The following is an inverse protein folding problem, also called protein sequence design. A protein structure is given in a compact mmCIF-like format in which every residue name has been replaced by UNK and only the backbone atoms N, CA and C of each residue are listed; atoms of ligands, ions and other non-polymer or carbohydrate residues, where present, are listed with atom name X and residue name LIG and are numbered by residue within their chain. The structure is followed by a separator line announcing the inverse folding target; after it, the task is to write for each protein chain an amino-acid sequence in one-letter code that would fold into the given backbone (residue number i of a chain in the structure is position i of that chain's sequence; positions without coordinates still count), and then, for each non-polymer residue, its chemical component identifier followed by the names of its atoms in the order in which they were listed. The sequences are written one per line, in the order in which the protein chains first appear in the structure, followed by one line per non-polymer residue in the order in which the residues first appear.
data_IF_337096929215
#
_entry.id   IF_337096929215
#
_cell.length_a   1.000
_cell.length_b   1.000
_cell.length_c   1.000
_cell.angle_alpha   90.00
_cell.angle_beta   90.00
_cell.angle_gamma   90.00
#
_symmetry.space_group_name_H-M   'P 1'
#
loop_
_entity.id
_entity.type
_entity.pdbx_description
1 polymer ?
#
# COMPACT_ATOMS: atom_id res chain seq x y z
N UNK A 1 12.84 0.96 13.96
CA UNK A 1 11.97 0.05 13.86
C UNK A 1 10.85 0.39 12.63
N UNK A 2 10.34 -0.40 12.06
CA UNK A 2 9.56 -0.19 11.47
C UNK A 2 8.45 0.37 11.06
N UNK A 3 7.32 0.70 9.98
CA UNK A 3 6.15 1.54 10.30
C UNK A 3 4.93 0.41 10.22
N UNK A 4 5.00 -0.57 11.61
CA UNK A 4 4.00 -1.33 11.36
C UNK A 4 2.61 -0.90 11.98
N UNK A 5 1.60 -1.20 10.99
CA UNK A 5 0.11 -1.11 11.37
C UNK A 5 0.10 -1.37 12.80
N UNK A 6 -0.95 0.00 13.21
CA UNK A 6 -1.73 0.34 13.92
C UNK A 6 -2.97 -0.27 14.01
N UNK A 7 -3.52 -1.34 15.36
CA UNK A 7 -4.89 -2.34 14.77
C UNK A 7 -4.74 -3.57 13.69
N UNK A 8 -3.80 -3.13 12.81
CA UNK A 8 -3.71 -3.72 11.70
C UNK A 8 -4.33 -5.42 11.33
N UNK A 9 -5.08 -5.56 10.35
CA UNK A 9 -5.52 -6.73 9.90
C UNK A 9 -4.95 -7.27 8.64
N UNK A 10 -4.28 -8.54 8.63
CA UNK A 10 -3.70 -8.90 7.30
C UNK A 10 -4.49 -9.47 6.43
N UNK A 11 -4.46 -9.85 5.45
CA UNK A 11 -5.60 -10.36 4.53
C UNK A 11 -5.28 -11.99 4.83
N UNK A 12 -6.29 -12.35 4.66
CA UNK A 12 -5.91 -14.35 5.03
C UNK A 12 -5.51 -15.15 3.91
N UNK A 13 -5.49 -14.50 2.25
CA UNK A 13 -5.06 -15.51 1.73
C UNK A 13 -3.40 -14.83 1.65
N UNK A 14 -2.86 -15.94 0.72
CA UNK A 14 -1.82 -15.51 0.22
C UNK A 14 -1.74 -15.02 -1.57
N UNK A 15 -1.06 -14.04 -1.37
CA UNK A 15 -0.88 -14.12 -2.82
C UNK A 15 0.47 -13.47 -3.26
N UNK A 16 0.97 -14.41 -4.47
CA UNK A 16 2.37 -13.99 -4.90
C UNK A 16 2.39 -12.63 -5.83
N UNK A 17 3.57 -11.87 -5.55
CA UNK A 17 3.60 -10.54 -6.31
C UNK A 17 3.87 -10.99 -8.02
N UNK A 18 2.80 -10.57 -8.89
CA UNK A 18 3.03 -10.46 -10.29
C UNK A 18 3.98 -9.82 -10.41
N UNK A 19 4.50 -8.49 -9.92
CA UNK A 19 5.60 -7.43 -10.34
C UNK A 19 5.94 -7.17 -8.97
N UNK A 20 7.35 -6.76 -9.20
CA UNK A 20 8.27 -5.54 -7.71
C UNK A 20 6.97 -4.88 -7.25
N UNK A 21 7.20 -5.30 -5.89
CA UNK A 21 6.04 -4.42 -4.95
C UNK A 21 7.12 -3.98 -3.87
N UNK A 22 7.16 -2.51 -4.03
CA UNK A 22 7.98 -2.22 -2.89
C UNK A 22 7.48 -2.03 -1.61
N UNK A 23 7.67 -1.48 -0.55
CA UNK A 23 7.22 -1.66 0.86
C UNK A 23 6.36 -0.24 0.77
N UNK A 24 5.32 -0.25 2.10
CA UNK A 24 4.51 0.73 1.89
C UNK A 24 3.56 1.50 0.58
N UNK A 25 3.35 0.46 -0.72
CA UNK A 25 2.55 0.43 -1.79
C UNK A 25 1.29 -0.51 -1.58
N UNK A 26 0.27 0.66 -2.42
CA UNK A 26 -0.84 0.04 -2.48
C UNK A 26 -1.46 -0.78 -3.06
N UNK A 27 -1.56 -2.20 -2.84
CA UNK A 27 -1.70 -3.25 -3.82
C UNK A 27 -3.32 -3.34 -4.65
N UNK A 28 -3.62 -4.42 -5.42
CA UNK A 28 -4.86 -4.69 -5.80
C UNK A 28 -4.44 -6.03 -6.40
N UNK A 29 -5.54 -7.05 -6.54
CA UNK A 29 -5.69 -8.35 -7.38
C UNK A 29 -5.20 -8.35 -8.81
N UNK A 30 -4.71 -9.05 -8.96
CA UNK A 30 -3.94 -9.33 -10.67
C UNK A 30 -5.70 -9.81 -11.33
N UNK A 31 -5.47 -8.65 -12.90
CA UNK A 31 -6.67 -8.65 -13.09
C UNK A 31 -7.23 -10.11 -14.11
N UNK A 32 -6.19 -10.80 -13.74
CA UNK A 32 -6.39 -12.78 -14.92
C UNK A 32 -6.21 -13.62 -13.86
N UNK A 33 -5.72 -13.40 -12.44
CA UNK A 33 -5.10 -13.92 -11.40
C UNK A 33 -5.51 -13.73 -10.32
N UNK A 34 -6.34 -14.14 -9.81
CA UNK A 34 -6.73 -14.08 -8.30
C UNK A 34 -6.03 -14.51 -7.20
N UNK A 35 -4.90 -15.35 -7.36
CA UNK A 35 -3.98 -16.13 -6.59
C UNK A 35 -2.66 -14.68 -6.54
N UNK A 36 -2.47 -13.74 -7.51
CA UNK A 36 -1.66 -12.86 -7.26
C UNK A 36 -1.65 -11.87 -7.41
N UNK A 37 -0.89 -10.67 -6.96
CA UNK A 37 -1.54 -9.15 -6.44
C UNK A 37 -0.51 -8.31 -7.27
N UNK A 38 -0.74 -7.26 -7.99
CA UNK A 38 0.01 -6.12 -8.69
C UNK A 38 -0.15 -4.58 -8.07
N UNK A 39 0.79 -3.65 -8.18
CA UNK A 39 0.70 -1.91 -7.66
C UNK A 39 -0.72 -1.73 -8.02
N UNK A 40 -1.43 -1.43 -7.55
CA UNK A 40 -2.53 -0.42 -7.22
C UNK A 40 -2.05 0.83 -8.25
N UNK A 41 -2.65 0.99 -9.40
CA UNK A 41 -2.67 2.77 -10.46
C UNK A 41 -4.10 3.16 -9.59
N UNK A 42 -3.89 4.60 -10.39
CA UNK A 42 -5.12 5.37 -10.14
C UNK A 42 -6.63 4.91 -11.27
N UNK A 43 -7.80 5.05 -10.46
CA UNK A 43 -9.05 4.39 -10.85
C UNK A 43 -9.20 2.95 -10.32
N UNK A 44 -8.19 2.41 -9.89
CA UNK A 44 -8.03 0.62 -9.61
C UNK A 44 -8.78 0.56 -7.74
N UNK A 45 -9.44 -0.57 -7.53
CA UNK A 45 -9.93 -0.88 -6.37
C UNK A 45 -8.76 -1.31 -5.33
N UNK A 46 -8.51 -0.93 -4.50
CA UNK A 46 -7.12 -1.48 -3.93
C UNK A 46 -7.71 -2.21 -2.73
N UNK A 47 -7.04 -3.33 -2.47
CA UNK A 47 -6.62 -4.64 -2.10
C UNK A 47 -6.26 -4.59 -0.38
N UNK A 48 -5.36 -3.41 -0.21
CA UNK A 48 -4.29 -3.18 0.88
C UNK A 48 -3.00 -2.71 0.22
N UNK A 49 -2.31 -2.26 1.68
CA UNK A 49 -1.05 -2.46 1.45
C UNK A 49 -0.12 -3.07 2.30
N UNK A 50 1.13 -2.84 1.17
CA UNK A 50 2.25 -4.57 1.16
C UNK A 50 3.15 -3.55 2.19
N UNK A 51 3.22 -4.09 3.93
CA UNK A 51 4.22 -3.29 4.63
C UNK A 51 4.91 -5.10 5.48
N UNK A 52 6.24 -5.04 5.64
CA UNK A 52 7.05 -5.96 6.03
C UNK A 52 6.94 -5.92 7.34
N UNK A 53 6.84 -6.80 8.13
CA UNK A 53 7.00 -6.68 9.71
C UNK A 53 7.87 -6.98 9.38
N UNK A 54 8.29 -6.22 10.93
CA UNK A 54 9.98 -5.72 11.76
C UNK A 54 10.86 -7.13 11.67
N UNK A 55 10.08 -8.39 11.43
CA UNK A 55 11.04 -9.18 11.78
C UNK A 55 11.53 -9.69 10.33
N UNK A 56 10.67 -9.53 9.00
CA UNK A 56 11.12 -9.96 7.63
C UNK A 56 12.56 -9.59 7.40
N UNK A 57 13.41 -10.22 6.42
CA UNK A 57 14.69 -10.27 5.94
C UNK A 57 14.73 -10.15 4.42
N UNK A 58 15.60 -9.78 3.78
CA UNK A 58 15.93 -10.13 2.51
C UNK A 58 17.58 -10.04 2.26
N UNK A 59 18.01 -10.73 1.20
CA UNK A 59 19.25 -10.88 1.10
C UNK A 59 19.71 -9.08 0.46
N UNK A 60 20.64 -8.84 0.43
CA UNK A 60 21.07 -7.58 0.33
C UNK A 60 22.07 -7.32 -0.93
N UNK A 61 22.08 -8.38 -1.80
CA UNK A 61 22.87 -8.46 -3.07
C UNK A 61 24.17 -8.69 -2.67
N UNK A 62 24.74 -8.17 -1.89
CA UNK A 62 26.18 -8.64 -1.24
C UNK A 62 26.34 -9.79 -0.15
N UNK A 63 25.69 -10.70 -0.19
CA UNK A 63 26.08 -11.89 0.71
C UNK A 63 25.60 -11.49 2.16
N UNK A 64 24.85 -10.84 2.24
CA UNK A 64 24.36 -10.55 3.96
C UNK A 64 22.66 -10.10 3.78
N UNK A 65 22.23 -9.60 5.04
CA UNK A 65 21.09 -9.61 4.65
C UNK A 65 20.14 -8.35 5.27
N UNK A 66 19.13 -7.62 5.05
CA UNK A 66 18.55 -6.70 5.54
C UNK A 66 17.50 -7.11 5.67
N UNK A 67 16.90 -5.88 6.87
CA UNK A 67 15.26 -5.64 6.97
C UNK A 67 14.48 -5.14 5.50
N UNK A 68 13.24 -5.84 5.12
CA UNK A 68 12.61 -6.48 3.65
C UNK A 68 12.60 -5.14 3.42
N UNK A 69 12.57 -4.50 2.19
CA UNK A 69 12.07 -3.33 1.44
C UNK A 69 11.25 -3.53 0.51
N UNK A 70 11.01 -4.62 -0.28
CA UNK A 70 9.89 -5.12 -0.49
C UNK A 70 10.17 -6.37 -1.34
N UNK A 71 9.19 -7.10 -2.07
CA UNK A 71 9.02 -8.14 -2.32
C UNK A 71 9.07 -8.35 -4.24
N UNK A 72 10.13 -9.37 -4.83
CA UNK A 72 10.16 -9.51 -5.68
C UNK A 72 8.88 -10.54 -6.35
N UNK A 73 9.14 -10.77 -8.08
CA UNK A 73 7.92 -11.69 -8.57
C UNK A 73 7.80 -12.63 -8.10
N UNK A 74 7.20 -13.03 -7.27
CA UNK A 74 7.12 -15.00 -6.91
C UNK A 74 6.90 -14.87 -5.45
N UNK A 75 6.95 -13.47 -4.99
CA UNK A 75 7.57 -13.55 -3.21
C UNK A 75 6.05 -13.19 -2.81
N UNK A 76 5.52 -13.86 -1.89
CA UNK A 76 4.18 -13.32 -1.23
C UNK A 76 4.38 -12.04 -0.06
N UNK A 77 3.58 -10.73 -0.68
CA UNK A 77 3.52 -9.70 0.37
C UNK A 77 2.92 -9.94 1.64
N UNK A 78 3.08 -9.17 2.69
CA UNK A 78 2.54 -9.37 3.72
C UNK A 78 2.07 -7.81 3.10
N UNK A 79 0.40 -8.32 2.97
CA UNK A 79 -0.69 -6.91 2.68
C UNK A 79 -1.53 -6.76 3.90
N UNK A 80 -1.69 -5.68 4.58
CA UNK A 80 -2.87 -5.25 5.68
C UNK A 80 -4.25 -4.75 5.01
N UNK A 81 -5.14 -4.75 5.07
CA UNK A 81 -6.26 -4.26 4.74
C UNK A 81 -7.16 -3.29 5.75
N UNK A 82 -6.73 -3.06 6.94
CA UNK A 82 -7.60 -2.48 7.82
C UNK A 82 -6.36 -1.84 9.08
N UNK A 83 -6.89 -1.36 9.56
CA UNK A 83 -6.17 -0.54 10.98
C UNK A 83 -5.44 0.77 10.27
N UNK A 84 -4.66 1.44 10.81
CA UNK A 84 -3.74 2.39 10.40
C UNK A 84 -2.43 2.01 9.62
N UNK A 85 -2.63 2.05 8.13
CA UNK A 85 -1.58 1.72 7.39
C UNK A 85 -0.55 2.96 7.03
N UNK A 86 0.54 2.28 6.84
CA UNK A 86 1.63 3.70 6.39
C UNK A 86 2.09 3.43 4.85
N UNK A 87 1.45 4.69 3.84
CA UNK A 87 1.45 4.59 2.58
C UNK A 87 2.79 5.72 2.19
N UNK A 88 3.24 5.01 1.25
CA UNK A 88 4.26 5.97 0.53
C UNK A 88 3.62 7.27 -0.45
N UNK A 89 3.86 8.37 -0.52
CA UNK A 89 3.14 9.33 -1.05
C UNK A 89 3.62 9.39 -2.38
N UNK A 90 2.60 9.35 -3.85
CA UNK A 90 2.97 10.30 -4.81
C UNK A 90 2.47 11.27 -5.55
N UNK A 91 2.15 12.05 -4.22
CA UNK A 91 2.08 13.52 -5.01
C UNK A 91 1.72 14.01 -3.35
N UNK A 92 1.66 14.91 -3.33
CA UNK A 92 1.37 16.44 -2.04
C UNK A 92 -0.24 16.11 -1.34
N UNK A 93 -0.22 15.34 -0.11
CA UNK A 93 -1.53 15.42 0.51
C UNK A 93 -1.67 16.22 1.55
N UNK A 94 -3.16 16.56 1.98
CA UNK A 94 -3.49 17.27 3.29
C UNK A 94 -4.07 16.45 3.86
N UNK A 95 -4.03 16.71 5.48
CA UNK A 95 -4.88 15.39 6.66
C UNK A 95 -6.53 15.92 6.02
N UNK A 96 -7.28 14.91 6.12
CA UNK A 96 -8.90 14.89 6.23
C UNK A 96 -8.75 14.37 4.37
N UNK A 97 -8.07 14.66 3.41
CA UNK A 97 -8.16 13.85 2.33
C UNK A 97 -8.24 12.43 2.19
N UNK A 98 -9.15 11.62 1.70
CA UNK A 98 -9.01 10.45 1.44
C UNK A 98 -7.92 10.21 0.77
N UNK A 99 -7.42 8.97 0.73
CA UNK A 99 -6.20 7.89 0.21
C UNK A 99 -6.69 7.28 -0.92
N UNK A 100 -6.44 7.44 -2.22
CA UNK A 100 -6.76 6.85 -3.56
C UNK A 100 -5.37 6.12 -3.77
N UNK A 101 -5.16 5.21 -4.40
CA UNK A 101 -3.74 4.98 -5.35
C UNK A 101 -3.92 5.74 -6.96
N UNK A 102 -2.57 5.98 -6.70
CA UNK A 102 -1.80 6.46 -8.43
C UNK A 102 -0.83 5.54 -9.07
N UNK A 103 -0.10 5.53 -9.91
CA UNK A 103 0.72 4.81 -10.93
C UNK A 103 1.78 4.30 -10.01
N UNK A 104 2.21 3.14 -9.77
CA UNK A 104 2.93 2.61 -8.96
C UNK A 104 3.03 2.06 -7.63
N UNK A 105 1.48 2.27 -7.05
CA UNK A 105 1.06 1.66 -5.58
C UNK A 105 1.47 2.93 -4.79
N UNK A 106 1.56 4.21 -5.38
CA UNK A 106 1.60 5.53 -4.15
C UNK A 106 0.53 6.06 -4.18
N UNK A 107 0.44 6.32 -2.84
CA UNK A 107 -0.42 7.29 -2.44
C UNK A 107 -0.98 8.57 -3.31
N UNK A 108 -2.31 9.07 -3.41
CA UNK A 108 -2.42 10.63 -3.74
C UNK A 108 -3.31 10.96 -2.82
N UNK A 109 -4.16 11.90 -2.97
CA UNK A 109 -5.27 12.82 -2.59
C UNK A 109 -6.70 12.81 -3.44
N UNK A 110 -7.55 12.89 -2.62
CA UNK A 110 -8.87 13.35 -2.89
C UNK A 110 -10.13 13.93 -2.17
N UNK A 111 -10.18 15.08 -2.89
CA UNK A 111 -10.97 15.97 -1.84
C UNK A 111 -12.23 15.14 -1.33
N UNK A 112 -12.79 15.74 -0.30
CA UNK A 112 -14.62 14.91 0.22
C UNK A 112 -15.08 15.41 -0.82
N UNK A 113 -15.00 16.88 -1.26
CA UNK A 113 -15.82 17.51 -2.14
C UNK A 113 -15.76 16.70 -3.66
N UNK A 114 -15.17 15.96 -4.26
CA UNK A 114 -14.50 15.71 -5.35
C UNK A 114 -15.23 13.97 -5.17
N UNK A 115 -15.95 13.48 -4.47
CA UNK A 115 -16.77 12.14 -4.62
C UNK A 115 -17.42 11.59 -5.59
N UNK A 116 -17.16 10.83 -6.15
CA UNK A 116 -18.30 10.39 -7.43
C UNK A 116 -18.82 8.74 -7.14
N UNK A 117 -19.54 8.39 -7.68
CA UNK A 117 -20.07 6.38 -7.78
C UNK A 117 -18.82 5.56 -8.42
N UNK A 118 -18.12 6.79 -8.80
CA UNK A 118 -16.92 6.20 -9.84
C UNK A 118 -15.76 6.15 -8.80
N UNK A 119 -15.18 7.03 -8.23
CA UNK A 119 -13.93 6.94 -7.26
C UNK A 119 -14.36 6.53 -5.68
N UNK A 120 -15.26 6.46 -5.41
CA UNK A 120 -15.59 5.89 -4.27
C UNK A 120 -14.98 4.46 -3.88
N UNK A 121 -15.43 3.69 -4.92
CA UNK A 121 -15.13 2.03 -4.45
C UNK A 121 -13.01 2.10 -4.59
N UNK A 122 -12.28 3.39 -5.02
CA UNK A 122 -11.06 3.28 -5.20
C UNK A 122 -10.34 3.92 -3.81
N UNK A 123 -11.01 4.17 -3.29
CA UNK A 123 -10.77 5.29 -1.61
C UNK A 123 -10.13 4.18 -1.28
N UNK A 124 -8.72 3.88 0.04
CA UNK A 124 -8.11 3.17 0.67
C UNK A 124 -9.09 3.41 2.29
N UNK A 125 -8.40 4.57 2.16
CA UNK A 125 -8.93 5.50 3.65
C UNK A 125 -8.98 6.50 3.60
N UNK A 126 -8.49 6.87 4.73
CA UNK A 126 -8.35 8.62 4.96
C UNK A 126 -6.91 8.65 5.63
N UNK A 127 -6.31 10.05 4.80
CA UNK A 127 -5.30 10.76 5.55
C UNK A 127 -5.58 11.44 7.10
N UNK A 128 -4.09 10.68 8.21
CA UNK A 128 -4.41 11.24 9.37
C UNK A 128 -3.56 12.42 9.47
N UNK A 129 -2.46 12.30 8.75
CA UNK A 129 -1.48 13.73 8.70
C UNK A 129 -1.33 14.05 7.20
N UNK A 130 -1.35 15.38 6.60
CA UNK A 130 0.01 16.18 5.73
C UNK A 130 0.72 15.64 5.03
N UNK A 131 1.06 15.69 3.56
CA UNK A 131 2.63 15.06 3.28
C UNK A 131 2.98 16.23 2.08
N UNK A 132 4.36 14.97 1.50
CA UNK A 132 4.88 15.87 0.81
C UNK A 132 5.19 14.39 0.03
N UNK A 133 5.50 14.49 -2.17
CA UNK A 133 5.89 13.32 -2.12
C UNK A 133 7.16 12.53 -1.67
N UNK A 134 6.81 11.04 -1.57
CA UNK A 134 7.95 10.35 -1.04
C UNK A 134 8.15 10.29 0.54
N UNK A 135 7.20 11.41 1.33
CA UNK A 135 6.99 10.49 2.40
C UNK A 135 6.12 9.72 2.66
N UNK A 136 6.18 8.81 3.86
CA UNK A 136 5.02 8.04 4.46
C UNK A 136 4.60 8.27 5.59
N UNK A 137 2.94 8.07 5.04
CA UNK A 137 2.27 8.87 6.01
C UNK A 137 1.17 8.07 6.69
N UNK A 138 1.21 7.55 7.63
CA UNK A 138 -0.32 6.94 8.29
C UNK A 138 -1.80 7.37 7.64
N UNK A 139 -2.73 6.69 7.19
CA UNK A 139 -3.67 6.30 6.36
C UNK A 139 -4.76 5.45 7.24
N UNK A 140 -5.65 6.41 7.31
CA UNK A 140 -6.55 5.35 8.71
C UNK A 140 -8.15 4.38 7.72
N UNK A 141 -7.53 3.04 7.32
CA UNK A 141 -8.66 2.71 6.79
C UNK A 141 -9.66 2.54 7.65
N UNK A 142 -10.93 2.78 6.87
CA UNK A 142 -12.39 3.20 7.43
C UNK A 142 -12.83 2.22 8.54
#
# INVERSE_FOLDING_TARGET
MGKQPFNGHEIAVELSAAELIPAYTITKFNATDKTKCNLAGSGDVPLGVAIPTDEEMMPDGNGGIIKRTGWQIGDFPTIYDDGTLWVILGAAVTADQYCVPMAGGLGAGLDKTALTLVNIPTILGKYRVGGNIGDIVPVKIK
#
